data_IF_389731147130
#
_entry.id   IF_389731147130
#
_cell.length_a   1.000
_cell.length_b   1.000
_cell.length_c   1.000
_cell.angle_alpha   90.00
_cell.angle_beta   90.00
_cell.angle_gamma   90.00
#
_symmetry.space_group_name_H-M   'P 1'
#
loop_
_entity.id
_entity.type
_entity.pdbx_description
1 polymer ?
#
# COMPACT_ATOMS: atom_id res chain seq x y z
N UNK A 1 -13.85 27.78 -44.35
CA UNK A 1 -13.46 26.20 -42.72
C UNK A 1 -14.54 27.47 -42.03
N UNK A 2 -15.73 27.45 -41.62
CA UNK A 2 -16.57 27.36 -40.59
C UNK A 2 -16.61 26.21 -39.39
N UNK A 3 -16.64 26.95 -38.30
CA UNK A 3 -17.21 25.91 -37.37
C UNK A 3 -17.94 26.86 -36.59
N UNK A 4 -19.17 26.35 -36.53
CA UNK A 4 -20.42 27.63 -35.83
C UNK A 4 -20.88 27.61 -35.04
N UNK A 5 -21.11 28.52 -34.52
CA UNK A 5 -21.22 29.11 -33.24
C UNK A 5 -22.76 28.98 -32.42
N UNK A 6 -22.73 27.66 -32.34
CA UNK A 6 -24.46 27.55 -31.61
C UNK A 6 -24.76 27.28 -29.92
N UNK A 7 -25.10 28.37 -29.72
CA UNK A 7 -26.28 28.30 -28.45
C UNK A 7 -25.90 27.95 -27.39
N UNK A 8 -25.57 29.21 -26.43
CA UNK A 8 -25.92 29.12 -25.37
C UNK A 8 -27.50 28.58 -24.50
N UNK A 9 -27.57 27.61 -23.94
CA UNK A 9 -28.62 26.73 -23.73
C UNK A 9 -28.91 28.10 -21.97
N UNK A 10 -29.29 29.66 -22.64
CA UNK A 10 -29.93 30.34 -21.54
C UNK A 10 -31.41 29.10 -20.90
N UNK A 11 -31.30 28.59 -19.73
CA UNK A 11 -32.32 28.16 -19.15
C UNK A 11 -33.05 28.96 -17.99
N UNK A 12 -33.87 29.23 -18.01
CA UNK A 12 -35.20 30.23 -17.34
C UNK A 12 -34.91 30.30 -15.75
N UNK A 13 -34.71 31.01 -15.42
CA UNK A 13 -34.98 31.60 -13.86
C UNK A 13 -36.12 31.37 -13.34
N UNK A 14 -36.48 30.46 -12.69
CA UNK A 14 -37.76 29.88 -11.68
C UNK A 14 -37.40 30.36 -10.00
N UNK A 15 -37.27 31.61 -9.84
CA UNK A 15 -37.20 32.22 -8.06
C UNK A 15 -38.52 31.39 -7.24
N UNK A 16 -38.58 30.05 -6.95
CA UNK A 16 -39.16 29.47 -5.89
C UNK A 16 -38.65 28.25 -5.51
N UNK A 17 -37.35 28.04 -5.05
CA UNK A 17 -36.70 27.04 -4.64
C UNK A 17 -35.81 27.20 -3.85
N UNK A 18 -35.67 28.48 -2.94
CA UNK A 18 -34.82 28.69 -1.46
C UNK A 18 -35.29 27.76 -0.37
N UNK A 19 -34.73 26.72 -0.02
CA UNK A 19 -34.96 25.70 0.52
C UNK A 19 -33.02 24.79 0.55
N UNK A 20 -32.04 24.87 0.42
CA UNK A 20 -30.80 24.27 1.34
C UNK A 20 -30.65 22.94 0.37
N UNK A 21 -29.79 23.69 -0.39
CA UNK A 21 -29.18 22.02 -1.32
C UNK A 21 -27.70 23.02 -1.74
N UNK A 22 -27.04 23.28 -0.95
CA UNK A 22 -25.31 23.36 -0.45
C UNK A 22 -24.69 22.19 0.06
N UNK A 23 -25.00 21.86 -1.36
CA UNK A 23 -24.55 19.83 -0.62
C UNK A 23 -23.41 19.50 -2.50
N UNK A 24 -23.15 20.87 -3.05
CA UNK A 24 -21.84 20.86 -3.69
C UNK A 24 -20.76 20.72 -3.02
N UNK A 25 -20.32 19.72 -2.29
CA UNK A 25 -19.50 18.64 -3.03
C UNK A 25 -18.69 19.74 -4.12
N UNK A 26 -17.71 19.90 -3.18
CA UNK A 26 -16.12 20.22 -3.53
C UNK A 26 -15.30 18.97 -2.78
N UNK A 27 -15.09 18.16 -2.39
CA UNK A 27 -14.14 17.32 -2.15
C UNK A 27 -14.48 16.52 -3.48
N UNK A 28 -13.26 16.83 -3.83
CA UNK A 28 -12.64 15.87 -5.52
C UNK A 28 -12.09 14.64 -4.44
N UNK A 29 -13.31 13.78 -4.66
CA UNK A 29 -12.94 12.60 -4.35
C UNK A 29 -11.61 11.57 -5.59
N UNK A 30 -10.23 12.39 -5.07
CA UNK A 30 -9.18 11.92 -5.82
C UNK A 30 -8.85 9.73 -5.37
N UNK A 31 -9.59 9.53 -6.45
CA UNK A 31 -9.69 8.37 -6.20
C UNK A 31 -8.23 7.57 -6.98
N UNK A 32 -7.06 8.10 -5.50
CA UNK A 32 -5.67 7.15 -5.79
C UNK A 32 -6.03 5.82 -5.59
N UNK A 33 -5.76 4.87 -6.86
CA UNK A 33 -5.41 3.31 -6.71
C UNK A 33 -4.18 3.75 -6.05
N UNK A 34 -4.16 3.09 -4.93
CA UNK A 34 -2.93 2.58 -4.51
C UNK A 34 -2.63 1.02 -4.55
N UNK A 35 -1.80 0.57 -5.21
CA UNK A 35 -1.83 -0.74 -5.35
C UNK A 35 -0.01 -0.75 -4.81
N UNK A 36 0.61 -1.81 -4.12
CA UNK A 36 2.10 -2.10 -3.73
C UNK A 36 2.15 -3.28 -5.20
N UNK A 37 3.74 -2.88 -5.29
CA UNK A 37 4.07 -4.29 -5.64
C UNK A 37 4.63 -5.26 -5.29
N UNK A 38 3.85 -6.49 -4.91
CA UNK A 38 4.01 -7.75 -4.53
C UNK A 38 5.44 -8.74 -5.23
N UNK A 39 5.74 -8.19 -6.26
CA UNK A 39 7.14 -8.64 -6.45
C UNK A 39 8.28 -8.65 -5.41
N UNK A 40 8.24 -7.80 -4.91
CA UNK A 40 9.61 -7.03 -3.84
C UNK A 40 9.69 -7.83 -2.87
N UNK A 41 8.28 -8.80 -2.09
CA UNK A 41 8.45 -9.51 -0.68
C UNK A 41 9.02 -10.69 -0.65
N UNK A 42 9.19 -10.92 -1.48
CA UNK A 42 9.86 -12.59 -1.33
C UNK A 42 11.95 -11.95 -1.22
N UNK A 43 11.87 -12.58 -0.06
CA UNK A 43 12.78 -12.72 1.19
C UNK A 43 13.99 -13.80 0.79
N UNK A 44 15.15 -14.05 1.32
CA UNK A 44 15.49 -15.22 1.42
C UNK A 44 15.91 -15.79 2.93
N UNK A 45 15.18 -16.60 3.27
CA UNK A 45 15.71 -17.73 4.33
C UNK A 45 14.47 -16.93 5.45
N UNK A 46 13.64 -16.12 4.78
CA UNK A 46 11.93 -15.98 5.43
C UNK A 46 10.90 -16.09 4.42
N UNK A 47 9.73 -16.43 5.73
CA UNK A 47 8.23 -16.41 4.72
C UNK A 47 7.87 -14.88 5.03
N UNK A 48 6.94 -15.06 4.43
CA UNK A 48 5.85 -13.55 4.36
C UNK A 48 4.74 -13.41 4.53
N UNK A 49 3.40 -13.17 5.39
CA UNK A 49 2.33 -12.85 5.35
C UNK A 49 1.36 -11.76 5.03
N UNK A 50 1.03 -11.22 3.85
CA UNK A 50 0.19 -9.94 3.13
C UNK A 50 -1.25 -10.34 3.42
N UNK A 51 -1.84 -9.23 4.06
CA UNK A 51 -3.38 -8.99 4.11
C UNK A 51 -4.09 -9.12 2.86
N UNK A 52 -3.41 -7.97 1.81
CA UNK A 52 -3.61 -7.54 0.85
C UNK A 52 -2.44 -6.70 0.17
N UNK A 53 -2.55 -6.14 -1.15
CA UNK A 53 -1.59 -4.94 -1.87
C UNK A 53 -2.12 -3.44 -2.13
N UNK A 54 -3.07 -2.82 -1.43
CA UNK A 54 -3.41 -1.95 -1.45
C UNK A 54 -3.21 -0.77 -0.20
N UNK A 55 -3.57 0.41 -0.26
CA UNK A 55 -3.14 1.51 1.22
C UNK A 55 -3.72 0.82 2.20
N UNK A 56 -2.75 0.95 3.38
CA UNK A 56 -2.63 0.35 4.76
C UNK A 56 -2.70 -0.99 4.67
N UNK A 57 -2.63 -2.20 3.98
CA UNK A 57 -2.43 -3.20 3.81
C UNK A 57 -0.98 -3.43 4.48
N UNK A 58 -0.65 -4.83 5.02
CA UNK A 58 0.40 -5.01 5.99
C UNK A 58 0.84 -6.33 5.44
N UNK A 59 2.04 -6.81 5.79
CA UNK A 59 3.13 -7.45 5.08
C UNK A 59 3.66 -8.24 6.56
N UNK A 60 3.57 -9.02 6.79
CA UNK A 60 4.47 -9.28 7.87
C UNK A 60 5.48 -10.63 7.85
N UNK A 61 7.13 -10.27 8.21
CA UNK A 61 7.80 -11.32 8.03
C UNK A 61 8.36 -12.38 9.47
N UNK A 62 8.49 -13.57 8.95
CA UNK A 62 9.00 -14.53 9.82
C UNK A 62 10.40 -15.04 9.38
N UNK A 63 11.29 -15.13 9.76
CA UNK A 63 12.96 -15.70 9.16
C UNK A 63 12.60 -17.27 9.61
N UNK A 64 13.33 -18.02 8.51
CA UNK A 64 13.27 -19.82 8.11
C UNK A 64 13.69 -20.19 10.14
N UNK A 65 13.29 -21.13 10.68
CA UNK A 65 14.17 -21.54 11.48
C UNK A 65 15.65 -22.14 11.30
N UNK A 66 16.58 -21.85 12.29
CA UNK A 66 18.34 -21.55 11.84
C UNK A 66 18.83 -20.31 11.18
N UNK A 67 18.35 -19.26 11.00
CA UNK A 67 18.12 -18.09 10.37
C UNK A 67 17.64 -16.94 11.60
N UNK A 68 18.31 -15.77 11.66
CA UNK A 68 18.07 -15.03 12.75
C UNK A 68 17.51 -13.50 12.24
N UNK A 69 17.05 -12.78 12.18
CA UNK A 69 16.35 -11.23 12.32
C UNK A 69 17.56 -10.37 11.87
N UNK A 70 18.64 -9.73 11.46
CA UNK A 70 19.62 -9.15 11.50
C UNK A 70 19.38 -7.19 11.27
N UNK A 71 18.51 -7.38 10.22
CA UNK A 71 18.47 -6.15 9.91
C UNK A 71 17.21 -5.81 8.97
N UNK A 72 16.33 -4.32 8.80
CA UNK A 72 15.14 -4.01 8.42
C UNK A 72 14.04 -4.47 8.97
N UNK A 73 12.38 -4.18 8.47
CA UNK A 73 11.57 -4.30 9.21
C UNK A 73 10.74 -5.61 9.12
N UNK A 74 10.57 -6.16 9.82
CA UNK A 74 9.68 -7.57 9.88
C UNK A 74 7.82 -7.09 9.45
N UNK A 75 7.42 -5.95 9.78
CA UNK A 75 6.24 -5.26 9.55
C UNK A 75 6.63 -4.42 8.61
N UNK A 76 5.54 -4.49 7.57
CA UNK A 76 5.35 -2.85 6.52
C UNK A 76 4.09 -3.04 6.12
N UNK A 77 4.26 -1.66 5.90
CA UNK A 77 2.54 -1.14 5.62
C UNK A 77 2.75 -0.59 4.23
N UNK A 78 1.61 -1.20 3.32
CA UNK A 78 1.23 -0.12 1.95
C UNK A 78 0.52 1.07 2.46
N UNK A 79 2.08 2.24 1.97
CA UNK A 79 1.95 3.55 2.08
C UNK A 79 1.17 3.99 1.10
N UNK A 80 0.55 5.20 1.30
CA UNK A 80 -0.10 6.32 0.25
C UNK A 80 0.69 6.18 -1.13
N UNK A 81 1.94 6.17 -1.57
CA UNK A 81 2.53 6.16 -3.08
C UNK A 81 2.68 4.53 -3.21
N UNK A 82 2.03 3.49 -2.91
CA UNK A 82 2.06 2.46 -3.22
C UNK A 82 3.62 1.84 -3.34
N UNK A 83 4.02 1.97 -2.14
CA UNK A 83 5.26 1.29 -1.34
C UNK A 83 5.46 0.76 -0.40
N UNK A 84 5.72 -0.49 0.28
CA UNK A 84 5.54 -1.07 1.27
C UNK A 84 6.57 0.13 1.82
N UNK A 85 6.47 0.08 3.39
CA UNK A 85 6.91 1.43 4.29
C UNK A 85 8.38 0.57 4.82
N UNK A 86 9.44 1.15 5.18
CA UNK A 86 10.63 0.49 5.63
C UNK A 86 11.67 0.18 5.11
N UNK A 87 12.38 -0.87 5.62
CA UNK A 87 13.44 -1.44 4.77
C UNK A 87 12.85 -3.15 4.81
N UNK A 88 13.54 -3.64 3.63
CA UNK A 88 13.52 -5.17 3.76
C UNK A 88 13.92 -5.70 4.52
N UNK A 89 13.58 -6.47 5.35
CA UNK A 89 13.95 -7.15 6.11
C UNK A 89 15.44 -8.87 5.93
N UNK A 90 16.34 -8.39 6.60
CA UNK A 90 17.81 -9.27 6.33
C UNK A 90 17.24 -10.64 7.66
N UNK A 91 17.66 -12.30 7.11
CA UNK A 91 17.70 -12.82 7.76
C UNK A 91 18.91 -14.06 7.37
N UNK A 92 19.95 -14.08 8.63
CA UNK A 92 21.18 -14.10 8.59
C UNK A 92 21.10 -15.73 9.34
N UNK A 93 21.98 -16.40 8.73
CA UNK A 93 21.95 -18.74 9.48
C UNK A 93 22.83 -17.75 10.59
N UNK A 94 22.27 -18.37 11.65
CA UNK A 94 22.81 -18.29 13.23
C UNK A 94 23.74 -19.41 13.11
N UNK A 95 25.28 -18.74 13.42
CA UNK A 95 26.26 -19.64 13.24
C UNK A 95 26.08 -20.67 14.46
N UNK A 96 24.94 -21.46 14.60
CA UNK A 96 25.16 -22.28 16.11
C UNK A 96 26.53 -23.22 15.86
N UNK A 97 27.36 -22.92 16.43
CA UNK A 97 28.40 -23.72 16.88
C UNK A 97 27.80 -24.68 17.95
N UNK A 98 26.80 -26.07 17.40
CA UNK A 98 26.85 -26.88 18.34
C UNK A 98 28.41 -27.35 18.54
N UNK A 99 28.69 -27.20 19.53
CA UNK A 99 29.93 -28.22 19.49
C UNK A 99 28.82 -29.41 20.19
N UNK A 100 28.84 -30.21 18.87
CA UNK A 100 28.61 -31.38 19.03
C UNK A 100 29.62 -32.23 19.89
N UNK A 101 29.85 -31.86 21.09
CA UNK A 101 30.20 -32.69 21.80
C UNK A 101 29.66 -34.16 21.64
N UNK A 102 30.38 -34.86 21.00
CA UNK A 102 30.34 -36.25 20.86
C UNK A 102 30.85 -36.53 22.37
N UNK A 103 30.39 -36.60 23.61
CA UNK A 103 30.68 -37.54 24.88
C UNK A 103 29.76 -38.86 24.57
N UNK A 104 29.76 -39.38 23.26
CA UNK A 104 29.92 -41.60 23.98
C UNK A 104 30.70 -42.12 23.03
#
# INVERSE_FOLDING_TARGET
MEVNRSRLKKKHISLWQANYFIADFMTVEVNIDVTCDNSRLQIDNAVFNVTGNQFNDTVTYKCLDGFNHTYGDLFRRCNHLGYWTGTSPTCISVITFTLKTSVS
#
